data_IF_772600709551
#
_entry.id   IF_772600709551
#
_cell.length_a   1.000
_cell.length_b   1.000
_cell.length_c   1.000
_cell.angle_alpha   90.00
_cell.angle_beta   90.00
_cell.angle_gamma   90.00
#
_symmetry.space_group_name_H-M   'P 1'
#
loop_
_entity.id
_entity.type
_entity.pdbx_description
1 polymer ?
#
# COMPACT_ATOMS: atom_id res chain seq x y z
N UNK A 1 26.23 46.79 38.80
CA UNK A 1 24.62 45.12 38.20
C UNK A 1 24.69 45.72 36.84
N UNK A 2 24.62 45.03 36.25
CA UNK A 2 24.16 44.90 34.66
C UNK A 2 24.27 43.73 33.54
N UNK A 3 25.14 42.45 34.14
CA UNK A 3 25.03 41.70 32.92
C UNK A 3 24.03 40.52 33.09
N UNK A 4 23.62 40.53 34.49
CA UNK A 4 22.62 39.65 34.07
C UNK A 4 21.20 39.08 32.82
N UNK A 5 20.56 40.22 32.86
CA UNK A 5 19.94 40.41 31.98
C UNK A 5 19.66 39.60 30.37
N UNK A 6 21.19 40.09 29.95
CA UNK A 6 21.78 39.49 28.38
C UNK A 6 21.94 38.05 28.52
N UNK A 7 22.67 37.75 29.74
CA UNK A 7 22.84 36.33 29.74
C UNK A 7 21.10 35.36 30.21
N UNK A 8 19.83 35.88 30.63
CA UNK A 8 18.96 35.73 30.78
C UNK A 8 18.42 35.56 29.28
N UNK A 9 18.32 36.58 28.65
CA UNK A 9 18.00 36.20 27.39
C UNK A 9 18.21 35.76 26.08
N UNK A 10 19.96 35.69 26.46
CA UNK A 10 20.25 34.69 25.10
C UNK A 10 20.13 33.62 25.70
N UNK A 11 19.95 33.16 26.76
CA UNK A 11 19.14 31.79 27.60
C UNK A 11 17.62 31.31 27.00
N UNK A 12 16.89 32.41 26.94
CA UNK A 12 15.45 32.12 26.85
C UNK A 12 15.48 32.03 25.24
N UNK A 13 15.96 32.63 24.30
CA UNK A 13 15.87 32.70 22.83
C UNK A 13 16.75 31.28 22.42
N UNK A 14 17.87 31.20 22.79
CA UNK A 14 18.31 29.30 22.90
C UNK A 14 17.37 28.55 23.28
N UNK A 15 16.86 28.55 23.94
CA UNK A 15 15.78 27.52 24.73
C UNK A 15 14.58 27.73 24.05
N UNK A 16 14.37 28.60 23.49
CA UNK A 16 13.08 28.63 22.06
C UNK A 16 13.31 28.46 20.69
N UNK A 17 14.33 29.18 20.75
CA UNK A 17 14.87 28.13 19.00
C UNK A 17 15.17 26.59 19.61
N UNK A 18 15.90 26.44 20.26
CA UNK A 18 15.70 24.61 20.41
C UNK A 18 14.51 23.79 21.11
N UNK A 19 13.78 24.24 21.73
CA UNK A 19 11.96 24.46 21.62
C UNK A 19 11.21 23.84 20.54
N UNK A 20 11.40 24.88 19.58
CA UNK A 20 10.76 24.59 18.01
C UNK A 20 11.67 23.75 17.11
N UNK A 21 13.02 23.37 17.21
CA UNK A 21 13.56 22.51 16.75
C UNK A 21 13.00 21.33 17.07
N UNK A 22 12.94 20.95 18.36
CA UNK A 22 12.19 19.69 18.41
C UNK A 22 10.96 19.82 18.51
N UNK A 23 10.25 20.37 18.85
CA UNK A 23 8.96 20.41 18.25
C UNK A 23 8.39 20.04 16.79
N UNK A 24 9.24 20.65 15.63
CA UNK A 24 9.57 20.53 14.50
C UNK A 24 10.01 19.07 14.33
N UNK A 25 11.08 18.82 15.07
CA UNK A 25 11.41 17.62 14.64
C UNK A 25 10.47 15.94 14.75
N UNK A 26 9.63 16.43 16.15
CA UNK A 26 8.58 15.33 16.76
C UNK A 26 7.69 15.56 15.59
N UNK A 27 7.34 16.70 15.11
CA UNK A 27 5.91 16.81 14.53
C UNK A 27 5.97 15.90 13.11
N UNK A 28 7.12 16.00 12.39
CA UNK A 28 8.15 15.33 11.50
C UNK A 28 8.18 13.51 11.56
N UNK A 29 8.51 12.92 12.78
CA UNK A 29 8.86 11.83 13.29
C UNK A 29 7.12 11.00 13.49
N UNK A 30 5.85 12.01 14.08
CA UNK A 30 4.86 11.39 14.52
C UNK A 30 4.21 11.35 12.64
N UNK A 31 4.18 12.30 12.01
CA UNK A 31 4.09 11.96 10.47
C UNK A 31 4.41 10.82 9.89
N UNK A 32 5.44 10.78 9.42
CA UNK A 32 6.03 9.47 8.96
C UNK A 32 5.80 7.78 9.73
N UNK A 33 5.39 8.29 11.23
CA UNK A 33 5.23 7.01 12.19
C UNK A 33 3.61 6.97 11.90
N UNK A 34 2.55 8.17 11.43
CA UNK A 34 1.33 7.52 10.50
C UNK A 34 1.60 6.99 8.86
N UNK A 35 2.42 7.69 8.83
CA UNK A 35 2.17 7.15 7.17
C UNK A 35 2.68 5.59 7.20
N UNK A 36 3.77 4.61 7.80
CA UNK A 36 4.20 3.90 8.12
C UNK A 36 3.31 2.70 8.78
N UNK A 37 2.16 3.74 9.79
CA UNK A 37 1.38 2.48 10.46
C UNK A 37 0.02 2.45 9.74
N UNK A 38 -0.36 3.50 9.50
CA UNK A 38 -1.86 3.94 9.03
C UNK A 38 -1.83 3.43 7.16
N UNK A 39 -1.00 4.05 6.33
CA UNK A 39 -1.00 3.91 5.32
C UNK A 39 0.05 2.68 4.43
N UNK A 40 1.25 3.24 4.79
CA UNK A 40 2.17 2.27 3.82
C UNK A 40 2.35 0.73 3.93
N UNK A 41 2.78 0.73 5.52
CA UNK A 41 2.39 -0.66 6.35
C UNK A 41 1.23 -1.71 6.08
N UNK A 42 -0.03 -1.22 6.10
CA UNK A 42 -1.07 -2.18 6.09
C UNK A 42 -1.17 -2.15 4.44
N UNK A 43 -0.93 -1.03 3.54
CA UNK A 43 -0.66 -1.56 2.32
C UNK A 43 0.06 -2.26 1.26
N UNK A 44 0.99 -2.04 2.04
CA UNK A 44 2.04 -2.93 1.73
C UNK A 44 1.55 -4.91 1.82
N UNK A 45 0.70 -4.87 3.33
CA UNK A 45 0.43 -6.10 3.61
C UNK A 45 -0.40 -6.52 2.89
N UNK A 46 -1.23 -5.83 2.17
CA UNK A 46 -2.78 -6.27 0.91
C UNK A 46 -2.24 -6.40 -0.32
N UNK A 47 -1.30 -5.54 -0.60
CA UNK A 47 -0.85 -6.00 -2.17
C UNK A 47 -0.05 -7.21 -2.09
N UNK A 48 0.81 -7.39 -1.24
CA UNK A 48 1.79 -8.28 -1.05
C UNK A 48 1.20 -9.94 -0.85
N UNK A 49 0.46 -9.36 0.12
CA UNK A 49 -0.90 -10.96 -0.01
C UNK A 49 -1.51 -11.21 -1.25
N UNK A 50 -2.18 -10.25 -1.59
CA UNK A 50 -2.46 -10.32 -2.84
C UNK A 50 -2.00 -10.92 -3.79
N UNK A 51 -1.13 -10.62 -3.75
CA UNK A 51 0.11 -11.25 -5.58
C UNK A 51 0.50 -12.41 -4.81
N UNK A 52 0.53 -12.65 -3.67
CA UNK A 52 1.24 -14.14 -3.62
C UNK A 52 0.14 -15.18 -3.33
N UNK A 53 -1.34 -14.99 -3.22
CA UNK A 53 -2.50 -15.87 -2.95
C UNK A 53 -2.65 -15.87 -4.37
N UNK A 54 -2.67 -14.72 -5.71
CA UNK A 54 -2.51 -14.99 -6.90
C UNK A 54 -1.46 -16.23 -7.31
N UNK A 55 -0.36 -15.94 -6.82
CA UNK A 55 0.71 -16.85 -7.26
C UNK A 55 0.26 -18.12 -6.92
N UNK A 56 0.22 -18.62 -6.09
CA UNK A 56 -0.48 -19.68 -5.14
C UNK A 56 -1.46 -20.24 -6.15
N UNK A 57 -2.57 -19.40 -6.27
CA UNK A 57 -4.20 -20.23 -6.99
C UNK A 57 -3.13 -20.41 -8.69
N UNK A 58 -2.43 -19.58 -9.29
CA UNK A 58 -1.92 -19.93 -10.93
C UNK A 58 -0.90 -21.45 -10.70
N UNK A 59 -0.06 -21.44 -9.77
CA UNK A 59 0.63 -22.71 -9.23
C UNK A 59 -0.40 -24.10 -9.19
N UNK A 60 -1.17 -23.84 -8.17
CA UNK A 60 -2.06 -25.07 -8.06
C UNK A 60 -3.09 -25.20 -9.30
N UNK A 61 -3.77 -24.26 -10.09
CA UNK A 61 -4.80 -24.36 -10.98
C UNK A 61 -4.26 -24.42 -12.65
N UNK A 62 -3.38 -23.99 -12.84
CA UNK A 62 -2.97 -23.85 -13.73
C UNK A 62 -2.38 -25.02 -14.53
N UNK A 63 -3.29 -25.74 -15.63
CA UNK A 63 -2.29 -26.40 -16.40
C UNK A 63 -0.66 -26.79 -16.69
N UNK A 64 -0.20 -25.94 -16.48
CA UNK A 64 1.30 -25.84 -16.73
C UNK A 64 2.36 -25.12 -15.40
N UNK A 65 1.69 -24.75 -14.77
CA UNK A 65 1.91 -23.89 -13.69
C UNK A 65 2.39 -22.39 -13.85
N UNK A 66 2.39 -22.06 -15.34
CA UNK A 66 2.24 -20.44 -15.73
C UNK A 66 1.16 -19.68 -15.59
N UNK A 67 1.79 -18.61 -15.27
CA UNK A 67 0.15 -17.65 -15.71
C UNK A 67 -0.65 -17.19 -17.46
N UNK A 68 0.40 -17.29 -18.17
CA UNK A 68 -0.32 -17.74 -19.44
C UNK A 68 -1.29 -19.10 -19.72
N UNK A 69 -0.70 -19.74 -19.09
CA UNK A 69 -1.77 -21.06 -19.13
C UNK A 69 -2.65 -20.97 -18.38
N UNK A 70 -2.94 -20.38 -17.49
CA UNK A 70 -3.93 -20.22 -16.34
C UNK A 70 -4.94 -19.40 -17.28
N UNK A 71 -4.28 -18.31 -17.79
CA UNK A 71 -5.36 -17.34 -18.98
C UNK A 71 -5.91 -17.90 -19.63
N UNK A 72 -5.53 -18.82 -20.64
CA UNK A 72 -5.61 -19.48 -21.38
C UNK A 72 -6.78 -20.54 -21.41
N UNK A 73 -6.50 -21.17 -19.67
CA UNK A 73 -7.42 -22.21 -19.58
C UNK A 73 -8.86 -21.49 -19.46
N UNK A 74 -8.52 -20.60 -18.40
CA UNK A 74 -10.03 -19.52 -18.04
C UNK A 74 -10.32 -19.24 -19.82
N UNK A 75 -10.04 -18.52 -20.46
CA UNK A 75 -10.61 -18.06 -22.02
C UNK A 75 -11.57 -19.31 -22.43
N UNK A 76 -10.56 -20.31 -22.54
CA UNK A 76 -11.16 -21.83 -23.36
C UNK A 76 -12.29 -22.29 -22.62
N UNK A 77 -12.75 -22.71 -21.34
CA UNK A 77 -13.97 -23.19 -21.01
C UNK A 77 -14.07 -22.52 -19.36
N UNK A 78 -14.87 -21.09 -19.47
CA UNK A 78 -15.31 -20.66 -18.34
C UNK A 78 -16.43 -20.69 -17.53
N UNK A 79 -16.25 -22.22 -17.41
CA UNK A 79 -17.34 -23.19 -16.55
C UNK A 79 -15.77 -24.90 -15.96
N UNK A 80 -15.14 -24.33 -16.45
CA UNK A 80 -14.10 -25.64 -16.23
C UNK A 80 -13.32 -25.35 -14.60
N UNK A 81 -12.94 -26.42 -14.24
CA UNK A 81 -12.53 -26.24 -12.81
C UNK A 81 -11.13 -25.07 -12.59
N UNK A 82 -10.65 -24.73 -13.39
CA UNK A 82 -9.68 -23.64 -13.49
C UNK A 82 -10.55 -22.38 -13.51
N UNK A 83 -11.59 -22.48 -14.33
CA UNK A 83 -12.98 -20.86 -14.34
C UNK A 83 -13.15 -21.26 -12.46
N UNK A 84 -13.71 -21.88 -12.06
CA UNK A 84 -14.49 -22.27 -11.03
C UNK A 84 -13.59 -21.90 -9.95
N UNK A 85 -11.93 -22.38 -9.80
CA UNK A 85 -11.04 -22.11 -8.91
C UNK A 85 -10.93 -20.29 -9.07
N UNK A 86 -11.09 -19.92 -10.04
CA UNK A 86 -10.79 -18.65 -10.15
C UNK A 86 -11.67 -17.63 -9.65
N UNK A 87 -12.62 -17.95 -9.70
CA UNK A 87 -13.92 -17.52 -9.34
C UNK A 87 -14.57 -17.64 -7.63
N UNK A 88 -13.83 -18.57 -6.97
CA UNK A 88 -13.80 -18.76 -5.44
C UNK A 88 -12.72 -17.68 -5.35
N UNK A 89 -11.53 -18.16 -5.69
CA UNK A 89 -10.29 -17.00 -5.03
C UNK A 89 -10.40 -15.49 -5.00
N UNK A 90 -11.47 -15.52 -6.39
CA UNK A 90 -11.16 -13.59 -6.63
C UNK A 90 -12.36 -13.64 -5.33
N UNK A 91 -13.50 -14.52 -5.14
CA UNK A 91 -14.31 -14.09 -4.20
C UNK A 91 -13.95 -13.84 -2.80
N UNK A 92 -13.30 -14.90 -2.50
CA UNK A 92 -13.07 -15.64 -0.86
C UNK A 92 -12.01 -14.43 -0.82
N UNK A 93 -10.71 -14.32 -1.27
CA UNK A 93 -9.16 -14.02 -1.15
C UNK A 93 -8.86 -12.68 -1.75
N UNK A 94 -9.16 -12.78 -3.23
CA UNK A 94 -8.35 -11.88 -3.74
C UNK A 94 -8.75 -10.47 -4.07
N UNK A 95 -10.49 -10.23 -3.74
CA UNK A 95 -11.26 -9.33 -3.74
C UNK A 95 -10.82 -8.41 -2.26
N UNK A 96 -11.30 -9.31 -1.47
CA UNK A 96 -11.13 -8.99 0.14
C UNK A 96 -9.91 -8.13 0.79
N UNK A 97 -8.60 -8.40 -0.34
CA UNK A 97 -7.61 -7.99 0.08
C UNK A 97 -7.57 -6.64 -0.58
N UNK A 98 -8.08 -6.54 -1.75
CA UNK A 98 -7.98 -5.58 -2.98
C UNK A 98 -8.90 -4.40 -2.46
N UNK A 99 -9.98 -4.70 -1.56
CA UNK A 99 -11.02 -4.02 -1.45
C UNK A 99 -10.48 -3.12 0.10
N UNK A 100 -9.43 -4.13 0.91
CA UNK A 100 -9.13 -3.48 2.19
C UNK A 100 -8.00 -2.90 1.57
N UNK A 101 -7.13 -2.95 0.49
CA UNK A 101 -6.34 -1.82 0.09
C UNK A 101 -6.73 -0.83 -0.63
N UNK A 102 -7.66 -0.62 -1.50
CA UNK A 102 -8.58 -0.02 -1.76
C UNK A 102 -8.57 1.32 -0.84
N UNK A 103 -9.91 0.83 0.31
CA UNK A 103 -9.76 1.55 1.54
C UNK A 103 -8.70 1.98 2.22
N UNK A 104 -7.47 1.69 2.29
CA UNK A 104 -6.38 2.10 2.62
C UNK A 104 -6.04 3.48 1.90
N UNK A 105 -5.64 3.19 0.76
CA UNK A 105 -5.24 4.31 -0.25
C UNK A 105 -6.35 5.07 -0.01
N UNK A 106 -7.76 5.30 -0.39
CA UNK A 106 -9.25 6.15 -0.63
C UNK A 106 -8.98 7.12 1.19
N UNK A 107 -8.90 6.09 2.11
CA UNK A 107 -9.34 6.51 3.79
C UNK A 107 -7.62 7.24 4.19
N UNK A 108 -6.75 6.99 3.46
CA UNK A 108 -5.68 7.93 4.19
C UNK A 108 -4.71 8.92 3.21
N UNK A 109 -5.81 9.17 1.84
CA UNK A 109 -4.83 9.96 0.76
C UNK A 109 -4.11 11.18 1.57
N UNK A 110 -4.22 11.62 2.79
CA UNK A 110 -3.89 12.82 3.35
C UNK A 110 -2.23 12.57 3.81
N UNK A 111 -2.29 10.78 3.84
CA UNK A 111 -0.69 10.56 4.05
C UNK A 111 0.11 10.14 3.28
N UNK A 112 -0.07 10.81 2.15
CA UNK A 112 0.64 10.35 0.50
C UNK A 112 1.88 11.38 0.76
N UNK A 113 2.73 11.25 0.09
CA UNK A 113 3.57 12.46 -0.43
C UNK A 113 3.10 12.77 -1.94
N UNK A 114 3.20 14.52 -1.78
CA UNK A 114 2.97 15.27 -3.15
C UNK A 114 1.93 15.69 -2.76
N UNK A 115 1.48 16.40 -4.59
CA UNK A 115 0.47 17.57 -4.98
C UNK A 115 -0.40 16.32 -5.24
N UNK A 116 -0.58 14.90 -6.18
CA UNK A 116 -1.43 14.46 -7.22
C UNK A 116 -0.92 13.13 -6.18
N UNK A 117 -2.70 12.65 -6.70
CA UNK A 117 -2.95 10.93 -6.28
C UNK A 117 -1.60 10.17 -7.35
N UNK A 118 -1.11 9.17 -6.41
CA UNK A 118 -0.68 8.29 -7.92
C UNK A 118 -1.49 7.54 -8.15
N UNK A 119 -0.94 7.59 -9.98
CA UNK A 119 -1.95 6.80 -10.50
C UNK A 119 -1.97 5.08 -10.44
N UNK A 120 -1.32 4.41 -9.82
CA UNK A 120 -1.04 3.25 -9.55
C UNK A 120 -2.48 2.77 -8.18
N UNK A 121 -2.56 4.07 -7.56
CA UNK A 121 -3.28 3.44 -6.86
C UNK A 121 -5.08 4.08 -7.71
N UNK A 122 -4.75 5.18 -8.09
CA UNK A 122 -6.34 5.39 -8.66
C UNK A 122 -6.86 3.81 -9.85
N UNK A 123 -5.78 3.18 -10.58
CA UNK A 123 -6.15 1.80 -11.23
C UNK A 123 -6.40 1.05 -10.37
N UNK A 124 -5.97 0.53 -8.67
CA UNK A 124 -6.03 -0.22 -7.89
C UNK A 124 -7.67 0.34 -7.71
N UNK A 125 -7.95 0.91 -7.14
CA UNK A 125 -9.30 1.35 -6.20
C UNK A 125 -10.48 1.21 -7.96
N UNK A 126 -9.79 1.66 -9.35
CA UNK A 126 -11.38 1.18 -10.53
C UNK A 126 -11.14 0.10 -10.47
N UNK A 127 -10.07 -0.99 -10.35
CA UNK A 127 -9.75 -2.38 -10.71
C UNK A 127 -10.93 -3.01 -9.29
N UNK A 128 -10.88 -2.38 -8.30
CA UNK A 128 -11.86 -3.08 -6.93
C UNK A 128 -13.08 -2.66 -7.32
N UNK A 129 -13.15 -1.37 -7.73
CA UNK A 129 -15.46 -1.11 -7.85
C UNK A 129 -15.21 -1.74 -9.31
N UNK A 130 -14.49 -2.17 -10.29
CA UNK A 130 -15.05 -2.91 -11.80
C UNK A 130 -15.45 -4.40 -11.16
N UNK A 131 -14.04 -5.03 -10.38
CA UNK A 131 -14.85 -6.42 -10.07
C UNK A 131 -15.83 -6.70 -9.36
N UNK A 132 -16.29 -5.71 -8.59
CA UNK A 132 -17.09 -5.74 -7.53
C UNK A 132 -18.48 -6.28 -8.49
N UNK A 133 -18.48 -5.14 -9.70
CA UNK A 133 -19.49 -5.80 -10.56
C UNK A 133 -19.57 -7.14 -11.29
N UNK A 134 -18.48 -7.09 -11.28
CA UNK A 134 -18.05 -8.66 -12.36
C UNK A 134 -18.25 -10.02 -11.42
N UNK A 135 -18.50 -9.68 -9.67
CA UNK A 135 -18.60 -10.50 -8.85
C UNK A 135 -19.92 -10.99 -8.82
N UNK A 136 -21.09 -9.52 -8.86
CA UNK A 136 -22.15 -9.68 -8.76
C UNK A 136 -22.97 -10.01 -10.05
N UNK A 137 -21.91 -10.04 -11.13
CA UNK A 137 -22.59 -11.10 -12.21
C UNK A 137 -22.44 -12.56 -12.16
N UNK A 138 -21.53 -12.72 -11.56
CA UNK A 138 -20.68 -14.03 -11.67
C UNK A 138 -21.93 -14.91 -10.94
N UNK A 139 -22.40 -13.82 -9.69
CA UNK A 139 -23.85 -14.56 -8.75
C UNK A 139 -24.95 -14.65 -9.61
N UNK A 140 -24.87 -13.82 -10.75
CA UNK A 140 -26.09 -14.25 -11.50
C UNK A 140 -25.68 -15.31 -12.74
N UNK A 141 -25.06 -15.76 -12.86
CA UNK A 141 -24.66 -17.01 -13.91
C UNK A 141 -24.07 -16.29 -14.27
N UNK A 142 -23.72 -15.42 -15.20
CA UNK A 142 -23.03 -14.89 -16.12
C UNK A 142 -21.21 -15.15 -16.13
N UNK A 143 -20.69 -16.30 -15.90
CA UNK A 143 -19.51 -15.94 -15.99
C UNK A 143 -18.45 -16.15 -17.03
N UNK A 144 -19.14 -15.57 -17.99
CA UNK A 144 -18.45 -14.57 -19.06
C UNK A 144 -18.04 -13.41 -19.10
N UNK A 145 -18.33 -12.76 -18.06
CA UNK A 145 -17.93 -11.21 -17.86
C UNK A 145 -16.74 -11.51 -17.13
N UNK A 146 -15.52 -10.29 -17.34
CA UNK A 146 -14.66 -10.07 -16.88
C UNK A 146 -14.32 -8.46 -16.54
N UNK A 147 -13.33 -8.16 -15.80
CA UNK A 147 -12.73 -6.68 -15.72
C UNK A 147 -11.81 -6.15 -16.97
N UNK A 148 -12.26 -5.09 -18.01
CA UNK A 148 -11.65 -4.55 -18.25
C UNK A 148 -10.58 -3.60 -17.78
N UNK A 149 -10.68 -3.15 -16.69
CA UNK A 149 -9.73 -2.89 -15.73
C UNK A 149 -8.63 -4.16 -15.23
N UNK A 150 -7.35 -3.59 -15.13
CA UNK A 150 -6.20 -4.40 -14.77
C UNK A 150 -5.94 -4.25 -14.10
N UNK A 151 -5.46 -5.11 -12.79
CA UNK A 151 -5.02 -5.03 -11.47
C UNK A 151 -3.20 -4.12 -11.95
N UNK A 152 -2.98 -3.26 -11.06
CA UNK A 152 -1.92 -2.35 -11.24
C UNK A 152 -0.69 -3.48 -10.83
N UNK A 153 0.15 -4.27 -11.84
CA UNK A 153 1.10 -5.39 -11.31
C UNK A 153 2.46 -4.53 -10.45
N UNK A 154 2.79 -3.28 -10.96
CA UNK A 154 3.81 -2.74 -10.43
C UNK A 154 3.24 -1.80 -8.61
N UNK A 155 2.52 -2.34 -8.62
CA UNK A 155 1.77 -1.52 -6.92
C UNK A 155 2.78 -2.45 -5.55
N UNK A 156 3.20 -3.05 -6.15
CA UNK A 156 4.13 -4.07 -5.06
C UNK A 156 5.15 -2.99 -4.94
N UNK A 157 6.09 -3.26 -6.10
CA UNK A 157 6.94 -2.57 -6.31
C UNK A 157 6.95 -1.12 -5.85
N UNK A 158 5.89 -0.82 -6.17
CA UNK A 158 5.85 1.08 -5.46
C UNK A 158 5.46 1.07 -4.52
N UNK A 159 5.34 0.52 -3.85
CA UNK A 159 4.80 0.48 -2.03
C UNK A 159 5.87 -0.13 -1.14
N UNK A 160 6.42 -1.15 -1.86
CA UNK A 160 7.60 -1.57 -0.54
C UNK A 160 8.49 -0.22 -0.90
N UNK A 161 9.08 0.44 -2.43
CA UNK A 161 9.48 1.75 -2.36
C UNK A 161 9.53 2.58 -1.54
N UNK A 162 8.40 2.81 -1.44
CA UNK A 162 8.14 4.25 -0.62
C UNK A 162 8.21 3.71 1.17
N UNK A 163 7.50 2.20 1.69
CA UNK A 163 7.44 1.84 2.97
C UNK A 163 9.02 2.40 3.28
N UNK A 164 10.01 1.18 2.11
CA UNK A 164 11.46 1.49 2.47
C UNK A 164 12.12 2.98 2.40
N UNK A 165 11.52 3.83 2.16
CA UNK A 165 11.84 5.33 1.89
C UNK A 165 11.22 6.04 3.69
N UNK A 166 10.05 5.42 4.12
CA UNK A 166 9.66 6.38 5.12
C UNK A 166 10.49 5.69 6.27
N UNK A 167 10.87 4.07 6.49
CA UNK A 167 11.45 3.72 7.27
C UNK A 167 12.92 4.70 7.05
N UNK A 168 13.70 4.81 6.14
CA UNK A 168 14.57 5.27 6.22
C UNK A 168 14.71 6.85 6.83
N UNK A 169 13.68 7.69 6.37
CA UNK A 169 13.19 8.95 6.92
C UNK A 169 12.96 8.89 8.13
N UNK A 170 12.63 8.27 8.87
CA UNK A 170 12.06 7.68 10.37
C UNK A 170 13.55 7.48 11.02
N UNK A 171 14.47 6.72 10.70
CA UNK A 171 15.75 6.53 11.22
C UNK A 171 16.46 7.51 10.66
N UNK A 172 16.71 8.30 10.41
CA UNK A 172 17.55 9.18 10.33
C UNK A 172 16.89 10.73 10.78
N UNK A 173 15.65 11.13 11.66
CA UNK A 173 15.35 11.39 11.89
C UNK A 173 15.25 11.08 13.74
N UNK A 174 15.27 9.41 13.82
CA UNK A 174 15.46 9.65 15.27
C UNK A 174 17.51 9.38 15.54
N UNK A 175 18.26 9.66 14.47
CA UNK A 175 19.55 9.17 14.92
C UNK A 175 20.29 8.12 14.90
N UNK A 176 19.14 6.49 14.46
CA UNK A 176 19.69 5.44 14.33
C UNK A 176 20.37 4.96 13.23
N UNK A 177 20.01 5.71 12.15
CA UNK A 177 20.89 5.52 11.16
C UNK A 177 22.42 5.66 10.80
N UNK A 178 23.19 6.50 12.23
CA UNK A 178 24.52 6.29 12.69
C UNK A 178 25.54 5.70 13.56
N UNK A 179 24.13 4.73 13.88
CA UNK A 179 24.71 3.65 14.81
C UNK A 179 24.67 2.04 14.08
N UNK A 180 24.55 1.88 13.04
CA UNK A 180 25.21 0.67 12.25
C UNK A 180 26.41 0.99 11.92
N UNK A 181 27.61 1.46 12.13
CA UNK A 181 28.45 1.80 11.47
C UNK A 181 29.46 2.24 12.73
N UNK A 182 29.63 1.68 13.54
CA UNK A 182 30.62 1.21 15.14
C UNK A 182 30.26 -0.66 15.29
#
# INVERSE_FOLDING_TARGET
>A
MGGGWLAALGGYLFTYWNSKAVEERKARIERINRQLREFYGPLLACVTATKSAYNAMVKQHSPDATRSGFQKALSQDPEGPTAVAFRQWMSKVLQPLNERAAQIATDNVDLLEGSTIEPLLLQLVAHVYANRVILERWSQGDFKSFSVISYPNAIVSFVQKEFALMKKKQADLLGTSTMSRL
#
